data_IF_143332522803
#
_entry.id   IF_143332522803
#
_cell.length_a   1.000
_cell.length_b   1.000
_cell.length_c   1.000
_cell.angle_alpha   90.00
_cell.angle_beta   90.00
_cell.angle_gamma   90.00
#
_symmetry.space_group_name_H-M   'P 1'
#
loop_
_entity.id
_entity.type
_entity.pdbx_description
1 polymer ?
#
# COMPACT_ATOMS: atom_id res chain seq x y z
N UNK A 1 17.05 -9.66 2.05
CA UNK A 1 16.03 -8.88 3.00
C UNK A 1 14.84 -8.82 1.82
N UNK A 2 13.74 -9.61 2.61
CA UNK A 2 12.56 -9.98 2.23
C UNK A 2 11.90 -8.28 2.03
N UNK A 3 11.57 -8.21 0.58
CA UNK A 3 10.77 -6.76 0.29
C UNK A 3 9.36 -6.54 1.42
N UNK A 4 9.33 -5.76 1.59
CA UNK A 4 7.84 -5.11 2.47
C UNK A 4 6.91 -4.13 1.31
N UNK A 5 5.86 -5.04 1.25
CA UNK A 5 4.95 -3.91 0.27
C UNK A 5 3.74 -3.99 1.01
N UNK A 6 3.33 -2.20 0.63
CA UNK A 6 2.18 -2.16 1.29
C UNK A 6 0.82 -1.85 0.43
N UNK A 7 -0.44 -1.64 0.72
CA UNK A 7 -1.40 -1.81 0.04
C UNK A 7 -2.34 -0.69 0.65
N UNK A 8 -2.51 0.77 0.14
CA UNK A 8 -3.44 1.63 0.99
C UNK A 8 -4.75 1.42 0.58
N UNK A 9 -5.63 1.09 1.26
CA UNK A 9 -6.51 1.21 0.41
C UNK A 9 -7.33 -0.80 0.23
N UNK A 10 -8.40 -1.09 1.28
CA UNK A 10 -8.44 -2.41 1.47
C UNK A 10 -10.01 -2.88 -0.14
N UNK A 11 -10.65 -2.13 -0.71
CA UNK A 11 -11.20 -2.03 -1.37
C UNK A 11 -11.21 -3.64 -2.43
N UNK A 12 -12.17 -3.43 -3.67
CA UNK A 12 -11.91 -4.92 -4.46
C UNK A 12 -10.60 -4.64 -5.09
N UNK A 13 -10.26 -3.77 -5.43
CA UNK A 13 -8.57 -3.62 -6.04
C UNK A 13 -7.70 -4.07 -5.53
N UNK A 14 -7.44 -3.37 -4.23
CA UNK A 14 -6.88 -3.63 -3.11
C UNK A 14 -6.73 -4.61 -3.26
N UNK A 15 -7.62 -5.35 -2.69
CA UNK A 15 -7.72 -7.08 -2.45
C UNK A 15 -7.33 -8.01 -3.76
N UNK A 16 -7.54 -7.51 -5.53
CA UNK A 16 -6.92 -8.31 -6.13
C UNK A 16 -5.82 -8.15 -6.44
N UNK A 17 -4.96 -6.97 -6.03
CA UNK A 17 -3.89 -7.13 -6.19
C UNK A 17 -3.11 -7.72 -5.30
N UNK A 18 -4.01 -8.07 -3.88
CA UNK A 18 -2.95 -8.26 -2.61
C UNK A 18 -2.27 -10.26 -2.98
N UNK A 19 -4.02 -10.23 -3.83
CA UNK A 19 -3.93 -11.87 -4.26
C UNK A 19 -2.91 -12.12 -5.03
N UNK A 20 -2.97 -11.13 -6.03
CA UNK A 20 -1.85 -11.47 -7.35
C UNK A 20 -0.43 -11.79 -6.84
N UNK A 21 -0.11 -10.86 -5.84
CA UNK A 21 0.84 -10.59 -5.50
C UNK A 21 1.35 -12.04 -4.65
N UNK A 22 0.44 -12.40 -3.79
CA UNK A 22 0.62 -13.20 -3.11
C UNK A 22 0.85 -14.79 -4.09
N UNK A 23 -0.33 -14.56 -4.44
CA UNK A 23 -0.27 -15.90 -5.99
C UNK A 23 1.42 -16.13 -6.64
N UNK A 24 1.77 -14.75 -7.02
CA UNK A 24 2.87 -14.84 -7.77
C UNK A 24 4.03 -15.20 -7.17
N UNK A 25 4.04 -15.40 -5.35
CA UNK A 25 5.45 -15.43 -4.45
C UNK A 25 5.62 -14.31 -4.77
N UNK A 26 5.60 -12.92 -4.75
CA UNK A 26 6.14 -11.48 -4.38
C UNK A 26 5.76 -10.86 -3.25
N UNK A 27 4.69 -11.56 -2.66
CA UNK A 27 4.35 -11.05 -1.92
C UNK A 27 5.13 -11.15 -0.31
N UNK A 28 6.75 -10.83 -0.53
CA UNK A 28 7.44 -11.38 0.51
C UNK A 28 6.60 -11.37 1.97
N UNK A 29 6.57 -9.60 2.54
CA UNK A 29 5.62 -9.55 3.11
C UNK A 29 4.69 -7.92 2.97
N UNK A 30 3.31 -8.68 2.71
CA UNK A 30 2.85 -7.82 2.02
C UNK A 30 1.44 -7.46 3.67
N UNK A 31 1.24 -5.64 3.32
CA UNK A 31 0.37 -5.72 4.59
C UNK A 31 -0.97 -4.60 3.66
N UNK A 32 -2.05 -5.31 4.20
CA UNK A 32 -3.01 -3.67 3.09
C UNK A 32 -3.27 -3.25 4.02
N UNK A 33 -3.33 -1.94 4.17
CA UNK A 33 -4.09 -0.99 4.99
C UNK A 33 -5.48 -0.45 4.99
N UNK A 34 -6.67 -0.62 6.04
CA UNK A 34 -7.90 0.04 5.99
C UNK A 34 -7.94 1.27 6.22
N UNK A 35 -8.95 1.84 6.61
CA UNK A 35 -8.86 2.91 6.82
C UNK A 35 -8.79 3.32 7.98
N UNK A 36 -9.27 2.60 9.25
CA UNK A 36 -9.17 2.21 10.49
C UNK A 36 -8.18 1.69 10.74
N UNK A 37 -6.91 1.02 9.89
CA UNK A 37 -6.13 0.81 10.76
C UNK A 37 -4.89 1.89 10.75
N UNK A 38 -4.37 1.67 12.24
CA UNK A 38 -3.49 2.49 12.26
C UNK A 38 -1.82 2.61 11.58
N UNK A 39 -1.73 3.56 11.18
CA UNK A 39 -0.59 4.01 9.84
C UNK A 39 0.99 3.37 11.04
N UNK A 40 0.55 3.31 12.55
CA UNK A 40 1.65 3.14 13.02
C UNK A 40 1.87 1.67 13.32
N UNK A 41 1.13 0.81 13.01
CA UNK A 41 1.75 -0.92 13.17
C UNK A 41 1.98 -1.06 11.65
N UNK A 42 2.72 -0.04 10.86
CA UNK A 42 3.46 -0.19 9.39
C UNK A 42 5.28 -0.25 9.87
N UNK A 43 5.79 -0.51 9.98
CA UNK A 43 7.73 0.05 9.54
C UNK A 43 7.70 0.45 8.35
N UNK A 44 7.43 1.70 8.34
CA UNK A 44 7.47 2.31 7.03
C UNK A 44 8.96 2.52 6.59
N UNK A 45 10.10 2.50 7.05
CA UNK A 45 11.82 2.68 6.72
C UNK A 45 11.69 1.28 6.32
N UNK A 46 11.25 0.35 6.61
CA UNK A 46 11.52 -0.99 5.19
C UNK A 46 10.48 -1.55 4.15
N UNK A 47 9.94 -0.14 4.50
CA UNK A 47 8.47 -0.54 2.90
C UNK A 47 9.55 -0.19 2.24
N UNK A 48 9.05 -1.09 0.28
CA UNK A 48 9.92 -0.66 -0.70
C UNK A 48 8.70 -0.15 -1.53
N UNK A 49 7.44 -0.61 -1.19
CA UNK A 49 6.47 -0.34 -2.51
C UNK A 49 5.35 -0.07 -1.56
N UNK A 50 4.67 0.81 -2.30
CA UNK A 50 3.55 1.45 -1.78
C UNK A 50 2.53 1.71 -3.01
N UNK A 51 1.31 0.33 -2.90
CA UNK A 51 0.03 0.49 -3.69
C UNK A 51 -0.84 1.27 -3.37
N UNK A 52 -1.25 2.45 -3.86
CA UNK A 52 -2.47 3.33 -3.22
C UNK A 52 -4.00 2.53 -4.46
N UNK A 53 -4.45 2.03 -3.75
CA UNK A 53 -5.84 1.62 -4.23
C UNK A 53 -6.99 2.35 -3.30
N UNK A 54 -7.55 3.27 -3.40
CA UNK A 54 -7.95 3.91 -2.49
C UNK A 54 -9.08 4.65 -3.67
N UNK A 55 -10.03 5.36 -3.12
CA UNK A 55 -10.89 6.39 -4.49
C UNK A 55 -10.62 7.55 -5.08
N UNK A 56 -10.82 8.00 -6.05
CA UNK A 56 -10.04 9.42 -6.60
C UNK A 56 -9.99 10.40 -4.83
N UNK A 57 -11.68 10.80 -4.30
CA UNK A 57 -11.72 11.88 -3.41
C UNK A 57 -10.77 11.49 -2.33
N UNK A 58 -10.07 10.19 -2.18
CA UNK A 58 -9.38 10.24 -0.72
C UNK A 58 -7.86 9.70 -1.06
N UNK A 59 -7.46 9.91 -1.85
CA UNK A 59 -5.84 10.08 -2.55
C UNK A 59 -5.12 11.23 -1.91
N UNK A 60 -5.63 12.66 -1.73
CA UNK A 60 -4.77 13.20 -0.99
C UNK A 60 -5.15 13.23 0.44
N UNK A 61 -5.75 12.83 1.03
CA UNK A 61 -5.57 12.22 2.85
C UNK A 61 -5.05 11.10 2.65
N UNK A 62 -4.97 10.54 1.56
CA UNK A 62 -4.01 9.47 1.92
C UNK A 62 -3.01 9.17 1.57
N UNK A 63 -2.11 10.18 0.65
CA UNK A 63 -0.64 10.59 0.77
C UNK A 63 -0.14 11.58 1.74
N UNK A 64 -0.81 11.99 1.99
CA UNK A 64 -0.39 13.26 2.91
C UNK A 64 0.40 13.16 4.18
N UNK A 65 -0.57 11.65 4.66
CA UNK A 65 -0.15 11.03 6.06
C UNK A 65 1.03 9.89 5.72
N UNK A 66 1.07 9.72 4.75
CA UNK A 66 2.50 8.89 5.09
C UNK A 66 3.39 9.34 4.69
N UNK A 67 4.42 8.41 5.79
CA UNK A 67 5.97 9.51 6.16
C UNK A 67 6.64 9.89 5.12
N UNK A 68 7.33 10.66 5.20
CA UNK A 68 8.19 11.14 4.27
C UNK A 68 9.03 10.08 3.86
N UNK A 69 7.91 10.31 2.32
CA UNK A 69 8.96 8.42 1.64
C UNK A 69 10.01 8.98 0.87
N UNK A 70 11.57 8.45 1.16
CA UNK A 70 12.72 8.42 0.35
C UNK A 70 13.15 7.43 -0.04
N UNK A 71 12.80 6.83 -0.50
CA UNK A 71 13.29 5.37 -0.84
C UNK A 71 12.24 4.21 -1.25
N UNK A 72 11.02 4.76 -1.15
CA UNK A 72 9.82 3.90 -2.20
C UNK A 72 9.17 4.16 -2.98
N UNK A 73 9.28 3.11 -3.49
CA UNK A 73 8.58 3.32 -5.02
C UNK A 73 7.01 3.23 -4.72
N UNK A 74 6.38 3.91 -5.00
CA UNK A 74 4.87 4.77 -4.98
C UNK A 74 3.85 4.60 -6.43
N UNK A 75 3.11 3.62 -6.34
CA UNK A 75 1.98 2.77 -7.47
C UNK A 75 0.73 3.67 -7.34
N UNK A 76 0.45 4.17 -7.78
CA UNK A 76 -1.28 4.78 -8.23
C UNK A 76 -1.97 3.78 -8.83
N UNK A 77 -3.36 2.97 -8.34
CA UNK A 77 -3.81 2.41 -9.57
C UNK A 77 -5.54 2.78 -9.70
N UNK A 78 -5.43 4.24 -8.82
CA UNK A 78 -6.65 4.75 -9.41
C UNK A 78 -7.02 5.59 -10.75
N UNK A 79 -7.79 4.56 -11.38
CA UNK A 79 -8.56 5.62 -12.58
C UNK A 79 -8.98 7.02 -12.29
N UNK A 80 -8.79 7.74 -13.29
CA UNK A 80 -8.80 9.18 -13.16
C UNK A 80 -10.49 9.26 -14.14
#
# INVERSE_FOLDING_TARGET
MSKQMVIVGAGTMGSMIAAALQKAGAAGQLTMMRRETSRQSVDWPSVEVVWLAVKPQDIKPAVTDLPKLTTQLVISVMAG
#
